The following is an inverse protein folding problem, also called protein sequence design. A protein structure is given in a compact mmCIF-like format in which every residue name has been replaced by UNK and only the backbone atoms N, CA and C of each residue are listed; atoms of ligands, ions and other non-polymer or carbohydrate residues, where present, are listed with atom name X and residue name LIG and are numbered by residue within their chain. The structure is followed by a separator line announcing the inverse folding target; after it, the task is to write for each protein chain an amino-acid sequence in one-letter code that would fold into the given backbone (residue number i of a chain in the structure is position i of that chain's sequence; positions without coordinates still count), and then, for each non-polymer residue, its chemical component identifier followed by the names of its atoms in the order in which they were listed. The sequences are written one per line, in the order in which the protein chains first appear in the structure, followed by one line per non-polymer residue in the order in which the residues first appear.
data_IF_582290176928
#
_entry.id   IF_582290176928
#
_cell.length_a   1.000
_cell.length_b   1.000
_cell.length_c   1.000
_cell.angle_alpha   90.00
_cell.angle_beta   90.00
_cell.angle_gamma   90.00
#
_symmetry.space_group_name_H-M   'P 1'
#
loop_
_entity.id
_entity.type
_entity.pdbx_description
1 polymer ?
#
# COMPACT_ATOMS: atom_id res chain seq x y z
N UNK A 1 -26.22 19.83 0.80
CA UNK A 1 -25.28 19.21 0.04
C UNK A 1 -25.43 17.14 0.27
N UNK A 2 -25.72 16.88 -0.97
CA UNK A 2 -25.64 15.51 -1.07
C UNK A 2 -24.65 14.73 -0.19
N UNK A 3 -25.17 14.04 0.63
CA UNK A 3 -23.94 12.87 0.98
C UNK A 3 -22.87 12.41 0.54
N UNK A 4 -23.11 12.08 -1.13
CA UNK A 4 -21.97 11.54 -2.28
C UNK A 4 -20.85 12.56 -2.34
N UNK A 5 -22.05 13.98 -3.13
CA UNK A 5 -21.21 14.74 -2.89
C UNK A 5 -19.76 15.53 -2.14
N UNK A 6 -20.46 15.38 -0.78
CA UNK A 6 -19.65 15.95 0.07
C UNK A 6 -18.13 14.81 0.24
N UNK A 7 -18.71 13.44 0.16
CA UNK A 7 -17.45 12.40 0.25
C UNK A 7 -16.73 12.31 -1.07
N UNK A 8 -17.00 12.88 -2.10
CA UNK A 8 -16.53 13.10 -3.65
C UNK A 8 -14.95 14.57 -3.06
N UNK A 9 -15.98 15.42 -2.60
CA UNK A 9 -15.30 16.14 -2.19
C UNK A 9 -14.09 16.14 -1.18
N UNK A 10 -14.29 15.57 -0.46
CA UNK A 10 -13.20 15.17 0.75
C UNK A 10 -12.47 14.19 0.40
N UNK A 11 -12.95 12.80 -0.48
CA UNK A 11 -11.85 12.36 -0.78
C UNK A 11 -10.50 13.68 -1.86
N UNK A 12 -11.14 14.18 -2.77
CA UNK A 12 -9.88 15.05 -3.33
C UNK A 12 -9.53 16.13 -2.64
N UNK A 13 -10.16 16.80 -1.59
CA UNK A 13 -9.37 17.30 -0.85
C UNK A 13 -8.10 16.34 0.25
N UNK A 14 -8.16 15.58 0.80
CA UNK A 14 -7.35 14.72 1.73
C UNK A 14 -6.63 14.00 0.24
N UNK A 15 -7.16 13.62 -1.01
CA UNK A 15 -5.87 13.41 -1.80
C UNK A 15 -4.99 14.59 -2.34
N UNK A 16 -5.31 15.84 -2.51
CA UNK A 16 -4.65 16.61 -2.74
C UNK A 16 -3.52 17.31 -1.11
N UNK A 17 -4.23 16.89 0.01
CA UNK A 17 -3.79 17.74 0.89
C UNK A 17 -2.55 16.76 1.64
N UNK A 18 -2.48 15.01 0.83
CA UNK A 18 -1.94 14.00 1.18
C UNK A 18 -0.74 14.05 -0.02
N UNK A 19 -0.68 14.75 -1.43
CA UNK A 19 -0.12 14.84 -2.18
C UNK A 19 0.98 15.99 -1.73
N UNK A 20 0.29 17.13 -1.33
CA UNK A 20 1.09 18.12 -1.08
C UNK A 20 2.68 17.77 -0.03
N UNK A 21 1.77 16.73 1.31
CA UNK A 21 2.63 16.36 2.50
C UNK A 21 3.62 15.31 2.24
N UNK A 22 3.16 14.96 0.64
CA UNK A 22 4.46 13.44 0.36
C UNK A 22 5.49 14.25 -0.42
N UNK A 23 5.42 15.31 -1.46
CA UNK A 23 5.91 15.70 -1.67
C UNK A 23 6.83 17.44 -1.48
N UNK A 24 6.14 18.08 -0.59
CA UNK A 24 6.97 18.67 0.24
C UNK A 24 8.34 18.86 0.81
N UNK A 25 8.91 19.32 0.50
CA UNK A 25 10.28 19.11 1.13
C UNK A 25 10.24 20.41 2.42
N UNK A 26 10.68 19.86 4.22
CA UNK A 26 10.64 20.39 4.84
C UNK A 26 11.42 21.48 5.15
N UNK A 27 12.30 21.73 4.32
CA UNK A 27 13.42 22.89 4.93
C UNK A 27 12.58 24.18 3.78
N UNK A 28 11.86 23.83 2.72
CA UNK A 28 11.56 24.82 2.16
C UNK A 28 10.34 25.66 2.60
N UNK A 29 9.65 24.65 4.20
CA UNK A 29 7.88 25.70 3.94
C UNK A 29 8.05 26.72 5.44
N UNK A 30 8.04 27.48 5.54
CA UNK A 30 7.78 28.64 6.07
C UNK A 30 6.51 28.76 6.99
N UNK A 31 5.38 27.68 7.15
CA UNK A 31 4.46 27.89 7.54
C UNK A 31 4.19 26.54 8.88
N UNK A 32 5.13 25.77 8.40
CA UNK A 32 5.43 24.79 9.70
C UNK A 32 5.76 24.69 10.82
N UNK A 33 5.05 24.27 12.20
CA UNK A 33 6.35 24.64 13.35
C UNK A 33 7.49 23.58 12.92
N UNK A 34 8.75 24.51 13.68
CA UNK A 34 10.01 23.50 13.27
C UNK A 34 10.14 21.94 13.70
N UNK A 35 9.39 22.12 15.07
CA UNK A 35 9.16 20.73 15.27
C UNK A 35 8.34 19.80 14.41
N UNK A 36 7.50 19.60 13.28
CA UNK A 36 7.03 19.22 12.35
C UNK A 36 8.26 19.10 11.36
N UNK A 37 8.64 20.10 11.00
CA UNK A 37 10.18 20.29 9.96
C UNK A 37 10.46 19.04 10.22
N UNK A 38 11.07 19.27 10.97
CA UNK A 38 12.35 18.14 11.43
C UNK A 38 11.98 16.97 11.51
N UNK A 39 10.11 16.57 11.49
CA UNK A 39 9.97 14.98 11.28
C UNK A 39 9.55 14.53 10.08
N UNK A 40 10.32 14.74 9.04
CA UNK A 40 10.11 14.05 7.78
C UNK A 40 9.60 13.06 7.59
N UNK A 41 9.08 12.22 8.64
CA UNK A 41 8.69 10.68 9.09
C UNK A 41 7.01 10.93 9.63
N UNK A 42 6.75 12.19 10.24
CA UNK A 42 5.76 12.56 10.97
C UNK A 42 4.19 12.78 9.70
N UNK A 43 5.27 13.58 9.04
CA UNK A 43 4.61 13.99 8.06
C UNK A 43 3.86 13.36 6.44
N UNK A 44 5.20 12.07 6.68
CA UNK A 44 4.53 10.87 5.44
C UNK A 44 3.94 10.23 6.17
N UNK A 45 3.65 9.78 7.70
CA UNK A 45 3.10 9.18 8.53
C UNK A 45 1.39 9.69 7.96
N UNK A 46 0.96 11.17 8.62
CA UNK A 46 0.02 11.47 8.03
C UNK A 46 -0.76 11.97 6.53
N UNK A 47 0.48 12.00 6.09
CA UNK A 47 -0.17 11.63 4.40
C UNK A 47 -0.45 10.07 3.95
N UNK A 48 0.11 9.26 4.74
CA UNK A 48 -0.52 7.89 4.22
C UNK A 48 -1.59 7.79 4.39
N UNK A 49 -2.00 7.94 6.52
CA UNK A 49 -3.58 8.25 6.68
C UNK A 49 -4.30 8.94 6.01
N UNK A 50 -4.55 9.72 5.41
CA UNK A 50 -5.34 10.76 4.68
C UNK A 50 -4.97 10.30 3.05
N UNK A 51 -4.19 9.89 2.98
CA UNK A 51 -3.93 9.05 1.27
C UNK A 51 -5.02 7.52 1.22
N UNK A 52 -4.64 7.11 2.41
CA UNK A 52 -5.70 5.70 2.51
C UNK A 52 -7.31 6.07 2.39
N UNK A 53 -7.79 6.97 3.26
CA UNK A 53 -8.83 7.51 3.65
C UNK A 53 -9.76 8.14 1.81
N UNK A 54 -8.59 9.01 1.55
CA UNK A 54 -8.71 9.67 -0.23
C UNK A 54 -9.40 8.03 -0.80
N UNK A 55 -8.26 7.01 -0.69
CA UNK A 55 -8.36 5.92 -1.67
C UNK A 55 -9.60 4.76 -1.89
N UNK A 56 -10.12 4.81 -0.22
CA UNK A 56 -11.72 4.13 0.37
C UNK A 56 -12.28 4.93 -0.37
N UNK A 57 -12.33 6.43 0.30
CA UNK A 57 -13.29 6.90 -0.22
C UNK A 57 -13.65 7.42 -2.26
N UNK A 58 -13.08 7.81 -2.33
CA UNK A 58 -12.81 7.38 -4.03
C UNK A 58 -13.29 6.23 -4.28
N UNK A 59 -13.22 5.09 -3.81
CA UNK A 59 -13.49 3.55 -4.10
C UNK A 59 -15.28 3.16 -4.18
N UNK A 60 -15.63 4.24 -3.03
CA UNK A 60 -17.20 3.86 -2.59
C UNK A 60 -17.73 4.99 -2.87
N UNK A 61 -17.53 6.59 -3.25
CA UNK A 61 -17.90 7.45 -3.47
C UNK A 61 -18.47 8.27 -5.12
N UNK A 62 -17.13 7.75 -5.98
CA UNK A 62 -17.87 7.87 -7.75
C UNK A 62 -18.24 6.79 -8.27
N UNK A 63 -19.06 7.17 -9.00
CA UNK A 63 -19.70 6.36 -10.02
C UNK A 63 -18.72 5.50 -10.66
N UNK A 64 -18.25 6.41 -11.48
CA UNK A 64 -17.58 5.40 -12.60
C UNK A 64 -16.08 4.99 -11.91
N UNK A 65 -16.84 3.99 -11.55
CA UNK A 65 -15.17 2.99 -10.77
C UNK A 65 -14.24 2.51 -11.91
N UNK A 66 -14.72 2.55 -13.23
CA UNK A 66 -14.01 2.32 -14.14
C UNK A 66 -12.58 3.37 -14.21
N UNK A 67 -12.99 4.90 -14.22
CA UNK A 67 -11.98 6.12 -14.39
C UNK A 67 -11.09 5.54 -12.99
N UNK A 68 -11.75 5.55 -12.16
CA UNK A 68 -11.19 5.36 -10.63
C UNK A 68 -9.83 3.86 -10.90
N UNK A 69 -10.15 2.99 -11.36
CA UNK A 69 -9.84 1.71 -11.72
C UNK A 69 -8.56 2.18 -12.76
N UNK A 70 -8.69 2.87 -14.07
CA UNK A 70 -7.57 3.58 -14.65
C UNK A 70 -6.53 4.27 -13.84
N UNK A 71 -7.17 5.45 -12.69
CA UNK A 71 -6.40 6.19 -12.41
C UNK A 71 -5.38 5.54 -11.43
N UNK A 72 -6.04 4.48 -10.11
CA UNK A 72 -5.21 3.56 -9.88
C UNK A 72 -4.51 2.96 -10.02
N UNK A 73 -4.76 2.09 -11.69
CA UNK A 73 -3.79 1.61 -11.75
C UNK A 73 -2.64 2.01 -12.77
N UNK A 74 -2.92 3.28 -13.04
CA UNK A 74 -1.82 4.37 -13.45
C UNK A 74 -1.08 4.81 -12.19
N UNK A 75 -1.59 4.81 -10.71
CA UNK A 75 -0.74 5.19 -9.87
C UNK A 75 -0.01 3.85 -9.35
N UNK A 76 -0.55 2.71 -9.43
CA UNK A 76 0.44 1.45 -9.34
C UNK A 76 1.29 1.25 -10.20
N UNK A 77 1.11 1.61 -11.67
CA UNK A 77 2.55 1.84 -12.44
C UNK A 77 3.56 2.67 -11.96
N UNK A 78 3.17 4.00 -11.74
CA UNK A 78 3.51 4.95 -11.16
C UNK A 78 4.34 4.53 -10.12
N UNK A 79 4.08 4.39 -8.65
CA UNK A 79 4.44 3.60 -7.94
C UNK A 79 5.37 2.90 -7.66
N UNK A 80 5.13 1.84 -8.60
CA UNK A 80 6.39 0.61 -9.06
C UNK A 80 7.59 1.21 -10.13
N UNK A 81 7.42 1.99 -10.75
CA UNK A 81 8.28 2.93 -11.39
C UNK A 81 9.22 4.22 -10.86
N UNK A 82 8.64 4.32 -9.47
CA UNK A 82 9.51 5.14 -8.37
C UNK A 82 10.25 4.26 -7.54
N UNK A 83 10.21 2.74 -7.73
CA UNK A 83 10.98 1.98 -6.88
C UNK A 83 12.42 1.44 -7.84
N UNK A 84 11.87 1.22 -9.07
CA UNK A 84 12.98 0.64 -10.22
C UNK A 84 13.68 1.69 -10.87
N UNK A 85 12.89 2.57 -11.20
CA UNK A 85 13.21 3.45 -11.98
C UNK A 85 14.44 4.58 -11.50
N UNK A 86 15.42 5.28 -12.14
CA UNK A 86 16.21 6.38 -11.73
C UNK A 86 15.98 7.66 -11.16
N UNK A 87 14.86 7.89 -10.39
CA UNK A 87 14.00 8.66 -10.00
C UNK A 87 14.33 10.00 -8.65
N UNK A 88 14.13 11.08 -8.46
CA UNK A 88 14.42 11.82 -7.19
C UNK A 88 13.72 10.43 -5.80
N UNK A 89 15.02 10.88 -4.93
CA UNK A 89 14.71 10.33 -3.58
C UNK A 89 13.30 10.41 -2.99
N UNK A 90 12.87 11.62 -3.16
CA UNK A 90 11.54 12.54 -2.62
C UNK A 90 10.69 11.38 -3.43
N UNK A 91 10.63 11.26 -4.43
CA UNK A 91 9.54 10.55 -5.81
C UNK A 91 9.82 9.32 -4.85
N UNK A 92 11.08 8.47 -5.12
CA UNK A 92 11.30 6.94 -4.56
C UNK A 92 10.75 7.12 -3.11
N UNK A 93 10.93 7.73 -2.23
CA UNK A 93 10.17 7.67 -0.85
C UNK A 93 9.22 7.87 -0.62
N UNK A 94 8.07 7.80 -1.53
CA UNK A 94 6.81 8.30 -1.56
C UNK A 94 5.88 6.79 -2.22
N UNK A 95 6.99 5.88 -2.93
CA UNK A 95 6.10 4.92 -3.49
C UNK A 95 5.59 3.86 -2.93
N UNK A 96 5.60 3.83 -1.45
CA UNK A 96 4.88 2.62 -0.56
C UNK A 96 3.41 3.13 -0.53
N UNK A 97 3.32 4.83 -0.06
CA UNK A 97 1.84 5.85 -0.36
C UNK A 97 0.94 5.77 -1.27
N UNK A 98 2.04 5.42 -2.46
CA UNK A 98 1.10 5.37 -3.82
C UNK A 98 0.54 4.18 -4.15
N UNK A 99 1.56 3.02 -3.91
CA UNK A 99 0.73 2.10 -3.85
C UNK A 99 -0.04 1.25 -3.43
N UNK A 100 0.31 1.46 -2.24
CA UNK A 100 -0.74 1.03 -1.09
C UNK A 100 -1.76 2.16 -1.60
N UNK A 101 -2.24 3.24 -1.69
CA UNK A 101 -3.39 4.22 -1.80
C UNK A 101 -4.34 3.16 -3.27
N UNK A 102 -3.21 3.26 -4.19
CA UNK A 102 -3.64 2.92 -5.21
C UNK A 102 -4.38 1.52 -5.56
N UNK A 103 -3.14 0.50 -4.52
CA UNK A 103 -4.01 -1.11 -4.73
C UNK A 103 -5.25 -0.76 -3.70
N UNK A 104 -5.30 -0.54 -2.78
CA UNK A 104 -6.69 0.04 -2.45
C UNK A 104 -8.08 0.11 -3.32
N UNK A 105 -7.79 1.35 -3.95
CA UNK A 105 -8.69 2.23 -4.78
C UNK A 105 -8.75 1.33 -6.07
N UNK A 106 -8.06 0.47 -6.21
CA UNK A 106 -8.03 -0.52 -7.58
C UNK A 106 -9.04 -1.74 -7.26
N UNK A 107 -8.37 -2.24 -6.15
CA UNK A 107 -9.02 -3.31 -5.24
C UNK A 107 -10.66 -3.16 -5.67
N UNK A 108 -11.42 -2.73 -5.05
CA UNK A 108 -12.49 -1.68 -4.57
C UNK A 108 -13.27 -1.42 -5.57
N UNK A 109 -12.05 -1.14 -7.05
CA UNK A 109 -13.03 -0.66 -8.38
C UNK A 109 -13.22 -0.82 -9.69
N UNK A 110 -12.28 -2.41 -9.47
CA UNK A 110 -11.55 -3.20 -10.49
C UNK A 110 -12.69 -3.76 -11.53
N UNK A 111 -13.16 -3.80 -12.48
CA UNK A 111 -14.37 -5.26 -13.00
C UNK A 111 -13.29 -6.29 -13.57
N UNK A 112 -11.89 -5.70 -13.96
CA UNK A 112 -11.08 -7.60 -14.51
C UNK A 112 -10.71 -8.18 -12.99
N UNK A 113 -11.86 -8.94 -12.64
CA UNK A 113 -11.32 -9.76 -11.61
C UNK A 113 -10.35 -10.70 -11.40
N UNK A 114 -10.69 -11.82 -12.64
CA UNK A 114 -9.81 -12.68 -12.89
C UNK A 114 -8.59 -11.90 -12.87
N UNK A 115 -8.29 -11.05 -13.44
CA UNK A 115 -6.48 -10.73 -14.22
C UNK A 115 -5.96 -9.77 -12.99
N UNK A 116 -6.85 -9.13 -11.93
CA UNK A 116 -6.63 -8.59 -10.99
C UNK A 116 -5.92 -9.55 -9.82
N UNK A 117 -6.77 -10.94 -9.57
CA UNK A 117 -6.87 -12.02 -8.67
C UNK A 117 -5.31 -12.23 -9.29
N UNK A 118 -4.84 -12.82 -10.34
CA UNK A 118 -4.10 -13.77 -11.02
C UNK A 118 -2.33 -12.72 -10.50
N UNK A 119 -2.67 -11.51 -10.90
CA UNK A 119 -1.41 -10.80 -10.98
C UNK A 119 -1.30 -10.07 -9.81
N UNK A 120 -2.23 -9.97 -8.84
CA UNK A 120 -1.98 -9.46 -7.59
C UNK A 120 -1.25 -10.58 -6.54
N UNK A 121 -1.93 -12.12 -6.85
CA UNK A 121 -0.98 -13.79 -6.67
C UNK A 121 0.44 -13.76 -6.72
N UNK A 122 0.69 -13.30 -7.99
CA UNK A 122 2.32 -13.05 -8.90
C UNK A 122 3.20 -12.25 -7.75
N UNK A 123 2.43 -10.63 -7.64
CA UNK A 123 3.30 -9.99 -7.15
C UNK A 123 3.16 -10.30 -5.80
N UNK A 124 2.24 -10.92 -4.72
CA UNK A 124 2.75 -11.57 -3.48
C UNK A 124 3.67 -12.48 -3.63
N UNK A 125 3.44 -13.77 -4.71
CA UNK A 125 4.61 -14.68 -4.26
C UNK A 125 5.75 -14.31 -4.46
N UNK A 126 5.79 -12.94 -5.63
CA UNK A 126 7.37 -12.29 -5.87
C UNK A 126 7.74 -11.58 -5.11
N UNK A 127 7.17 -10.72 -4.16
CA UNK A 127 7.27 -10.03 -2.92
C UNK A 127 7.87 -11.21 -1.96
N UNK A 128 7.29 -12.33 -1.71
CA UNK A 128 7.89 -13.60 -0.89
C UNK A 128 9.14 -14.27 -1.06
N UNK A 129 9.29 -14.17 -2.36
CA UNK A 129 10.82 -14.54 -2.87
C UNK A 129 11.65 -14.19 -2.64
N UNK A 130 11.48 -12.40 -3.00
CA UNK A 130 12.44 -11.14 -3.18
C UNK A 130 12.72 -11.21 -1.17
N UNK A 131 11.70 -11.47 0.15
CA UNK A 131 12.05 -12.14 1.22
C UNK A 131 13.03 -13.03 1.56
N UNK A 132 13.32 -13.76 0.88
CA UNK A 132 13.88 -14.74 1.62
C UNK A 132 15.17 -14.87 0.11
N UNK A 133 15.09 -14.01 -0.95
CA UNK A 133 16.63 -14.17 -1.80
C UNK A 133 17.54 -13.77 -1.16
N UNK A 134 18.74 -14.96 -0.74
CA UNK A 134 20.12 -14.20 -0.65
C UNK A 134 21.49 -13.38 -1.39
N UNK A 135 20.91 -13.76 -2.41
CA UNK A 135 21.92 -13.50 -3.57
C UNK A 135 22.00 -11.93 -3.79
N UNK A 136 20.46 -11.19 -3.28
CA UNK A 136 20.31 -9.91 -3.99
C UNK A 136 19.68 -9.31 -2.88
N UNK A 137 20.35 -8.90 -1.62
CA UNK A 137 20.43 -7.95 -0.45
C UNK A 137 19.14 -6.96 -0.69
N UNK A 138 19.49 -6.50 -2.18
CA UNK A 138 18.62 -4.96 -2.16
C UNK A 138 17.36 -5.43 -2.81
N UNK A 139 16.94 -6.80 -3.00
CA UNK A 139 15.33 -6.91 -3.17
C UNK A 139 14.50 -7.48 -2.02
N UNK A 140 15.67 -7.47 -0.78
CA UNK A 140 14.68 -7.53 0.36
C UNK A 140 14.15 -6.08 0.81
N UNK A 141 14.69 -4.96 0.45
CA UNK A 141 14.31 -4.07 0.83
C UNK A 141 12.90 -3.34 0.08
N UNK A 142 12.99 -4.19 -0.96
CA UNK A 142 11.74 -3.82 -1.84
C UNK A 142 10.56 -4.88 -1.72
N UNK A 143 10.68 -6.04 -1.12
CA UNK A 143 9.99 -6.80 -1.26
C UNK A 143 8.68 -6.60 -0.46
N UNK A 144 8.40 -5.87 0.25
CA UNK A 144 6.83 -4.98 0.78
C UNK A 144 6.29 -4.37 0.03
N UNK A 145 6.95 -3.66 -0.94
CA UNK A 145 6.35 -2.72 -2.00
C UNK A 145 5.72 -3.50 -3.01
N UNK A 146 5.74 -5.30 -2.88
CA UNK A 146 5.27 -5.93 -3.44
C UNK A 146 4.22 -6.61 -3.03
N UNK A 147 4.72 -7.20 -1.68
CA UNK A 147 3.65 -7.92 -1.09
C UNK A 147 2.67 -7.21 -0.30
N UNK A 148 2.75 -6.25 -0.13
CA UNK A 148 1.73 -5.83 0.88
C UNK A 148 0.32 -5.31 -0.69
N UNK A 149 0.98 -4.54 -1.84
CA UNK A 149 -0.20 -4.54 -2.98
C UNK A 149 -0.69 -5.20 -3.44
N UNK A 150 0.33 -6.82 -3.44
CA UNK A 150 -0.26 -7.36 -4.23
C UNK A 150 -1.47 -8.52 -2.52
N UNK A 151 -1.34 -8.40 -1.70
CA UNK A 151 -2.17 -8.83 -0.47
C UNK A 151 -3.59 -8.17 -0.59
N UNK A 152 -3.60 -7.22 -0.71
CA UNK A 152 -4.50 -5.93 -0.51
C UNK A 152 -5.24 -5.93 -1.31
N UNK A 153 -4.54 -6.52 -3.19
CA UNK A 153 -5.80 -6.30 -3.97
C UNK A 153 -6.15 -7.79 -3.92
N UNK A 154 -5.43 -8.78 -3.25
CA UNK A 154 -5.56 -10.13 -3.59
C UNK A 154 -7.04 -10.70 -3.13
N UNK A 155 -6.77 -9.91 -1.42
CA UNK A 155 -7.90 -10.30 -0.09
C UNK A 155 -9.17 -9.59 -0.71
N UNK A 156 -9.14 -7.96 -1.39
CA UNK A 156 -9.98 -7.91 -2.42
C UNK A 156 -11.04 -8.37 -3.26
N UNK A 157 -10.55 -8.71 -4.18
CA UNK A 157 -11.12 -8.84 -5.17
C UNK A 157 -11.41 -10.73 -5.49
N UNK A 158 -10.77 -11.21 -4.67
CA UNK A 158 -11.02 -12.50 -4.73
C UNK A 158 -11.91 -13.39 -4.04
N UNK A 159 -12.63 -14.43 -4.84
CA UNK A 159 -14.00 -14.44 -4.27
C UNK A 159 -14.28 -15.50 -2.74
N UNK A 160 -13.26 -15.98 -3.11
CA UNK A 160 -13.11 -17.47 -1.46
C UNK A 160 -12.71 -16.66 -0.44
N UNK A 161 -13.48 -16.27 0.32
CA UNK A 161 -13.09 -15.44 1.64
C UNK A 161 -12.49 -16.08 2.66
N UNK A 162 -12.92 -17.04 2.81
CA UNK A 162 -12.13 -18.29 3.83
C UNK A 162 -10.69 -18.92 3.40
N UNK A 163 -10.45 -18.80 1.93
CA UNK A 163 -8.94 -19.05 1.51
C UNK A 163 -8.08 -17.67 1.92
N UNK A 164 -8.81 -16.79 1.59
CA UNK A 164 -7.95 -15.43 2.13
C UNK A 164 -7.68 -15.12 3.44
N UNK A 165 -8.58 -15.74 4.45
CA UNK A 165 -8.55 -16.00 5.75
C UNK A 165 -7.24 -16.62 6.39
N UNK A 166 -7.60 -17.73 5.86
CA UNK A 166 -6.49 -19.10 6.04
C UNK A 166 -5.05 -18.02 5.17
N UNK A 167 -4.60 -17.65 4.22
CA UNK A 167 -3.43 -17.10 3.65
C UNK A 167 -3.20 -16.04 4.66
N UNK A 168 -4.18 -15.44 4.95
CA UNK A 168 -3.66 -13.93 6.45
C UNK A 168 -2.83 -14.71 7.40
N UNK A 169 -3.62 -15.57 7.34
CA UNK A 169 -3.42 -16.06 8.93
C UNK A 169 -1.96 -16.61 9.23
N UNK A 170 -1.92 -17.38 8.34
CA UNK A 170 -0.50 -18.19 7.69
C UNK A 170 0.47 -17.40 7.23
N UNK A 171 0.44 -16.48 6.53
CA UNK A 171 1.26 -14.88 6.73
C UNK A 171 1.38 -14.29 8.38
N UNK A 172 0.73 -14.58 9.10
CA UNK A 172 0.83 -13.35 10.16
C UNK A 172 1.59 -15.33 11.21
N UNK A 173 1.32 -16.23 11.20
CA UNK A 173 1.87 -17.68 11.77
C UNK A 173 3.15 -17.23 11.34
N UNK A 174 3.53 -17.50 10.23
CA UNK A 174 5.10 -17.39 9.59
C UNK A 174 5.99 -15.96 9.97
N UNK A 175 5.06 -14.78 10.14
CA UNK A 175 5.49 -13.89 10.35
C UNK A 175 6.02 -13.90 11.95
N UNK A 176 4.98 -14.25 12.79
CA UNK A 176 5.60 -14.82 14.11
C UNK A 176 6.53 -15.56 14.61
N UNK A 177 6.69 -16.74 13.88
CA UNK A 177 7.56 -17.91 13.74
C UNK A 177 8.64 -17.26 13.52
N UNK A 178 8.80 -16.16 12.58
CA UNK A 178 9.85 -15.96 12.11
C UNK A 178 10.89 -14.60 12.92
N UNK A 179 9.42 -13.65 13.95
CA UNK A 179 10.28 -12.86 14.72
C UNK A 179 10.92 -13.73 16.01
N UNK A 180 10.01 -14.77 16.23
CA UNK A 180 10.83 -15.79 17.69
C UNK A 180 12.09 -16.30 17.21
N UNK A 181 12.88 -16.30 16.05
CA UNK A 181 13.68 -16.89 15.72
C UNK A 181 14.78 -15.89 16.37
N UNK A 182 15.87 -16.58 17.67
CA UNK A 182 16.85 -16.07 17.92
C UNK A 182 18.23 -15.50 17.47
N UNK A 183 18.30 -15.81 16.21
CA UNK A 183 19.51 -15.85 15.93
C UNK A 183 20.09 -15.05 14.54
N UNK A 184 18.60 -14.66 13.68
CA UNK A 184 19.39 -13.54 12.42
C UNK A 184 18.18 -12.50 12.30
N UNK A 185 19.01 -11.21 12.58
CA UNK A 185 18.34 -9.88 12.37
C UNK A 185 17.45 -9.78 11.23
N UNK A 186 17.71 -10.86 9.89
CA UNK A 186 17.05 -10.89 8.71
C UNK A 186 16.07 -11.64 8.87
N UNK A 187 15.53 -12.11 10.07
CA UNK A 187 14.56 -13.01 10.27
C UNK A 187 13.31 -12.10 10.79
N UNK A 188 14.21 -11.01 11.55
CA UNK A 188 13.27 -9.79 11.98
C UNK A 188 12.51 -8.97 11.05
N UNK A 189 13.01 -8.27 10.29
CA UNK A 189 12.80 -7.69 9.11
C UNK A 189 11.66 -8.73 8.04
N UNK A 190 11.97 -9.59 7.60
CA UNK A 190 10.91 -10.68 6.97
C UNK A 190 9.93 -10.65 8.16
N UNK A 191 10.16 -11.27 9.03
CA UNK A 191 9.03 -11.29 10.27
C UNK A 191 8.19 -10.68 10.00
N UNK A 192 8.45 -9.21 10.06
CA UNK A 192 7.73 -8.14 10.25
C UNK A 192 6.94 -7.94 8.97
N UNK A 193 7.49 -7.79 7.71
CA UNK A 193 6.56 -7.32 6.62
C UNK A 193 5.71 -8.54 6.49
N UNK A 194 5.89 -9.70 6.60
CA UNK A 194 4.57 -11.24 6.62
C UNK A 194 3.53 -10.52 7.16
N UNK A 195 3.83 -10.45 8.83
CA UNK A 195 3.28 -9.54 9.76
C UNK A 195 2.22 -9.17 9.46
N UNK A 196 3.18 -8.09 8.70
CA UNK A 196 2.12 -6.54 8.33
C UNK A 196 1.22 -7.06 6.56
N UNK A 197 1.70 -7.74 6.14
CA UNK A 197 1.14 -8.59 5.04
C UNK A 197 0.01 -9.08 5.45
N UNK A 198 0.39 -9.91 5.91
CA UNK A 198 -0.78 -11.14 6.73
C UNK A 198 -1.96 -9.95 7.32
N UNK A 199 -1.59 -9.05 8.55
CA UNK A 199 -2.57 -8.50 9.46
C UNK A 199 -3.25 -7.66 8.12
N UNK A 200 -3.02 -7.08 7.46
CA UNK A 200 -3.59 -6.33 6.15
C UNK A 200 -4.04 -6.47 5.55
N UNK A 201 -4.08 -8.26 4.86
CA UNK A 201 -5.10 -9.15 4.53
C UNK A 201 -5.67 -9.52 4.94
N UNK A 202 -5.90 -9.29 6.44
CA UNK A 202 -7.01 -10.50 7.51
C UNK A 202 -7.93 -9.39 7.94
N UNK A 203 -7.24 -7.85 7.93
CA UNK A 203 -8.46 -7.17 8.43
C UNK A 203 -9.33 -6.45 6.94
N UNK A 204 -8.49 -6.78 5.81
CA UNK A 204 -9.33 -6.27 4.34
C UNK A 204 -10.45 -7.26 4.03
N UNK A 205 -10.25 -8.28 4.52
CA UNK A 205 -11.00 -9.61 4.20
C UNK A 205 -12.24 -9.76 5.40
N UNK A 206 -11.83 -9.26 6.51
CA UNK A 206 -12.94 -9.18 7.70
C UNK A 206 -13.76 -8.20 7.13
N UNK A 207 -13.33 -7.24 6.74
CA UNK A 207 -14.26 -5.57 6.31
C UNK A 207 -14.88 -5.71 5.07
N UNK A 208 -14.77 -7.00 4.27
CA UNK A 208 -15.70 -7.48 3.19
C UNK A 208 -16.56 -7.82 3.25
#
# INVERSE_FOLDING_TARGET
MEKQKRNQLVAISFFLISSIFLYVDPENVSWLPDRVVQSSVLIKGIAFVLLSIAAILAGIAFENKLRISIISGIGLAIGLGFLYLPVPAILRGSAFHLLFASAVSFGMTTTAIRVATVVSAICTCVGIGFLYQPVFPSLGGTALYLLLPGIIVFSIVYSQKVMCERISIGLIALGLVSLCQPFLILFYQTGFQLLLAGLTGFIVVAHR
#
